data_IF_095747915140
#
_entry.id   IF_095747915140
#
_cell.length_a   1.000
_cell.length_b   1.000
_cell.length_c   1.000
_cell.angle_alpha   90.00
_cell.angle_beta   90.00
_cell.angle_gamma   90.00
#
_symmetry.space_group_name_H-M   'P 1'
#
loop_
_entity.id
_entity.type
_entity.pdbx_description
1 polymer ?
#
# COMPACT_ATOMS: atom_id res chain seq x y z
N UNK A 1 -6.24 4.68 -13.19
CA UNK A 1 -6.01 3.84 -13.72
C UNK A 1 -5.95 1.89 -12.72
N UNK A 2 -6.80 1.55 -13.03
CA UNK A 2 -6.30 -0.43 -12.75
C UNK A 2 -6.70 -1.18 -13.52
N UNK A 3 -6.67 -2.35 -13.33
CA UNK A 3 -7.40 -3.77 -13.79
C UNK A 3 -8.34 -4.43 -12.97
N UNK A 4 -9.25 -5.03 -13.32
CA UNK A 4 -10.13 -5.81 -13.09
C UNK A 4 -9.64 -7.25 -12.93
N UNK A 5 -9.25 -8.16 -12.22
CA UNK A 5 -8.76 -9.52 -12.01
C UNK A 5 -10.09 -10.39 -11.73
N UNK A 6 -10.04 -11.28 -12.77
CA UNK A 6 -11.30 -12.25 -11.82
C UNK A 6 -12.37 -11.82 -12.49
N UNK A 7 -13.60 -13.04 -12.09
CA UNK A 7 -15.13 -12.81 -12.41
C UNK A 7 -15.61 -12.06 -11.13
N UNK A 8 -14.45 -11.83 -9.99
CA UNK A 8 -14.88 -11.22 -8.77
C UNK A 8 -15.40 -9.56 -9.09
N UNK A 9 -15.17 -9.19 -10.32
CA UNK A 9 -15.48 -7.34 -10.43
C UNK A 9 -14.55 -6.75 -9.59
N UNK A 10 -13.56 -7.05 -9.13
CA UNK A 10 -12.66 -6.64 -7.95
C UNK A 10 -11.55 -5.33 -8.97
N UNK A 11 -11.89 -3.94 -9.09
CA UNK A 11 -10.97 -3.61 -9.48
C UNK A 11 -9.22 -3.01 -8.47
N UNK A 12 -8.86 -3.06 -9.51
CA UNK A 12 -7.31 -3.21 -8.31
C UNK A 12 -6.33 -2.36 -9.31
N UNK A 13 -5.91 -1.05 -8.20
CA UNK A 13 -5.24 -0.37 -8.68
C UNK A 13 -3.72 -0.46 -8.17
N UNK A 14 -2.51 0.04 -9.42
CA UNK A 14 -1.13 -0.12 -8.95
C UNK A 14 -1.14 0.81 -7.88
N UNK A 15 -0.06 0.12 -6.31
CA UNK A 15 0.27 0.69 -5.55
C UNK A 15 1.62 0.41 -5.53
N UNK A 16 2.47 -0.40 -5.56
CA UNK A 16 3.91 0.14 -5.59
C UNK A 16 5.20 -1.36 -6.35
N UNK A 17 5.85 -1.36 -6.94
CA UNK A 17 6.76 -2.62 -7.41
C UNK A 17 8.23 -2.00 -6.19
N UNK A 18 8.83 -3.23 -6.30
CA UNK A 18 9.98 -3.67 -5.51
C UNK A 18 11.16 -3.06 -6.71
N UNK A 19 12.11 -2.69 -6.12
CA UNK A 19 13.22 -2.33 -6.91
C UNK A 19 14.57 -3.37 -6.83
N UNK A 20 14.17 -4.26 -5.82
CA UNK A 20 15.50 -4.80 -5.37
C UNK A 20 15.53 -6.39 -6.34
N UNK A 21 17.11 -5.97 -6.88
CA UNK A 21 17.51 -6.54 -8.06
C UNK A 21 17.64 -8.01 -7.92
N UNK A 22 17.72 -8.58 -6.31
CA UNK A 22 17.80 -9.89 -6.25
C UNK A 22 16.02 -10.91 -6.06
N UNK A 23 15.29 -10.06 -5.70
CA UNK A 23 13.43 -10.39 -5.75
C UNK A 23 12.99 -10.69 -6.99
N UNK A 24 12.62 -11.58 -7.24
CA UNK A 24 11.64 -11.83 -8.57
C UNK A 24 10.80 -10.50 -8.68
N UNK A 25 10.92 -9.79 -9.82
CA UNK A 25 9.99 -8.39 -9.96
C UNK A 25 8.19 -8.34 -9.12
N UNK A 26 8.56 -8.26 -8.14
CA UNK A 26 6.94 -7.62 -7.51
C UNK A 26 6.53 -6.74 -7.85
N UNK A 27 5.34 -6.47 -7.79
CA UNK A 27 4.33 -5.68 -8.00
C UNK A 27 3.32 -6.03 -7.11
N UNK A 28 2.76 -4.35 -6.12
CA UNK A 28 1.81 -4.63 -5.00
C UNK A 28 0.58 -3.99 -5.88
N UNK A 29 -0.93 -4.76 -5.82
CA UNK A 29 -1.93 -3.83 -6.47
C UNK A 29 -2.57 -3.61 -4.85
N UNK A 30 -3.50 -2.42 -5.04
CA UNK A 30 -4.47 -2.27 -4.10
C UNK A 30 -5.91 -2.68 -4.56
N UNK A 31 -7.18 -2.95 -3.99
CA UNK A 31 -8.23 -3.19 -3.99
C UNK A 31 -8.67 -2.50 -2.80
N UNK A 32 -9.87 -1.32 -3.70
CA UNK A 32 -10.79 -0.72 -2.76
C UNK A 32 -12.50 -1.38 -2.70
N UNK A 33 -12.62 -1.62 -1.60
CA UNK A 33 -14.15 -2.31 -1.35
C UNK A 33 -15.23 -1.12 -0.93
N UNK A 34 -15.77 -0.55 -1.63
CA UNK A 34 -16.63 0.36 -1.28
C UNK A 34 -17.87 -0.11 -0.98
N UNK A 35 -18.35 -0.76 -1.77
CA UNK A 35 -19.52 -1.67 -2.16
C UNK A 35 -20.14 -2.74 -0.91
N UNK A 36 -18.91 -3.14 0.33
CA UNK A 36 -19.81 -4.05 1.20
C UNK A 36 -20.53 -3.18 1.56
N UNK A 37 -21.79 -3.86 1.89
CA UNK A 37 -22.63 -4.02 3.13
C UNK A 37 -22.56 -3.72 4.25
N UNK A 38 -21.71 -4.08 4.88
CA UNK A 38 -21.10 -4.14 6.33
C UNK A 38 -19.91 -2.93 6.32
N UNK A 39 -20.27 -2.33 6.96
CA UNK A 39 -18.81 -1.26 7.44
C UNK A 39 -17.54 -1.21 8.19
N UNK A 40 -17.80 -2.45 8.19
CA UNK A 40 -16.18 -3.10 9.09
C UNK A 40 -15.81 -3.90 8.10
N UNK A 41 -16.18 -3.97 6.91
CA UNK A 41 -15.71 -4.97 6.20
C UNK A 41 -14.98 -3.64 4.96
N UNK A 42 -15.56 -2.18 4.82
CA UNK A 42 -14.58 -1.85 4.11
C UNK A 42 -13.68 -1.33 4.62
N UNK A 43 -12.35 -1.03 3.64
CA UNK A 43 -10.97 -1.01 3.83
C UNK A 43 -11.35 1.02 3.08
N UNK A 44 -10.15 1.21 3.92
CA UNK A 44 -9.98 2.92 3.26
C UNK A 44 -9.81 2.82 1.62
N UNK A 45 -9.82 4.10 1.37
CA UNK A 45 -9.79 4.38 -0.16
C UNK A 45 -7.90 4.27 -0.39
N UNK A 46 -7.63 4.42 -1.70
CA UNK A 46 -6.65 4.37 -2.24
C UNK A 46 -5.60 5.08 -1.61
N UNK A 47 -6.26 6.65 -1.43
CA UNK A 47 -5.55 7.99 -0.69
C UNK A 47 -5.23 7.79 0.58
N UNK A 48 -6.66 7.30 1.49
CA UNK A 48 -6.29 7.23 2.62
C UNK A 48 -5.24 6.00 3.41
N UNK A 49 -5.08 4.65 2.30
CA UNK A 49 -3.96 3.93 2.65
C UNK A 49 -3.20 4.90 1.67
N UNK A 50 -2.55 5.64 1.11
CA UNK A 50 -1.00 6.07 0.63
C UNK A 50 -1.04 6.84 1.86
N UNK A 51 -2.10 8.05 2.26
CA UNK A 51 -1.60 8.75 3.40
C UNK A 51 -1.20 8.00 4.40
N UNK A 52 -1.88 6.97 4.99
CA UNK A 52 -1.32 6.06 6.01
C UNK A 52 -0.15 5.29 6.17
N UNK A 53 0.58 4.75 4.68
CA UNK A 53 1.73 4.38 4.63
C UNK A 53 3.18 5.32 5.34
N UNK A 54 2.59 6.50 4.47
CA UNK A 54 3.29 8.07 5.51
C UNK A 54 3.05 9.27 4.16
N UNK A 55 4.01 10.43 4.49
CA UNK A 55 4.34 11.51 3.67
C UNK A 55 5.27 10.96 2.41
N UNK A 56 4.95 11.06 1.59
CA UNK A 56 5.61 10.43 0.32
C UNK A 56 5.53 11.84 -0.80
N UNK A 57 4.49 12.72 -0.85
CA UNK A 57 4.39 13.75 -2.02
C UNK A 57 5.73 14.98 -1.42
N UNK A 58 6.15 15.10 -0.51
CA UNK A 58 7.38 15.78 0.03
C UNK A 58 8.34 15.06 -0.99
N UNK A 59 8.88 13.82 -1.87
CA UNK A 59 9.66 13.19 -2.21
C UNK A 59 10.24 13.27 -3.26
N UNK A 60 10.86 13.91 -4.29
CA UNK A 60 11.25 14.23 -5.34
C UNK A 60 12.31 13.27 -6.05
N UNK A 61 13.20 12.47 -4.76
CA UNK A 61 13.63 11.26 -5.70
C UNK A 61 13.35 9.95 -5.68
N UNK A 62 12.85 9.59 -7.10
CA UNK A 62 12.60 8.32 -7.36
C UNK A 62 12.95 7.11 -7.07
N UNK A 63 13.84 7.10 -6.45
CA UNK A 63 15.16 6.21 -5.95
C UNK A 63 14.09 6.34 -4.76
N UNK A 64 14.49 6.73 -3.49
CA UNK A 64 14.41 7.23 -2.40
C UNK A 64 12.80 7.13 -2.33
N UNK A 65 12.29 7.73 -2.91
CA UNK A 65 10.49 7.13 -2.54
C UNK A 65 9.85 5.94 -2.57
N UNK A 66 10.68 4.91 -3.62
CA UNK A 66 10.50 3.55 -3.97
C UNK A 66 11.36 3.10 -2.69
N UNK A 67 12.35 3.49 -2.34
CA UNK A 67 13.10 2.90 -1.03
C UNK A 67 12.34 2.69 0.04
N UNK A 68 11.64 4.08 0.58
CA UNK A 68 10.81 4.67 1.92
C UNK A 68 8.96 3.69 1.59
N UNK A 69 8.69 3.76 0.57
CA UNK A 69 7.30 3.23 -0.19
C UNK A 69 7.40 1.34 0.06
N UNK A 70 8.80 0.67 -0.65
CA UNK A 70 8.55 -0.68 0.13
C UNK A 70 9.15 -0.98 1.32
N UNK A 71 8.79 -0.14 2.53
CA UNK A 71 9.36 -0.47 3.98
C UNK A 71 8.18 -1.27 4.19
N UNK A 72 6.90 -0.39 3.53
CA UNK A 72 5.24 -1.08 4.39
C UNK A 72 4.87 -2.08 4.02
N UNK A 73 6.04 -2.71 2.83
CA UNK A 73 5.48 -3.94 2.42
C UNK A 73 6.40 -5.53 3.08
N UNK A 74 7.67 -4.87 3.90
CA UNK A 74 8.39 -5.54 4.60
C UNK A 74 8.04 -6.77 5.35
N UNK A 75 7.99 -8.22 5.77
CA UNK A 75 7.40 -9.22 6.20
C UNK A 75 8.19 -8.61 7.51
N UNK A 76 7.42 -8.04 8.48
CA UNK A 76 8.21 -7.86 9.83
C UNK A 76 7.33 -8.68 11.12
N UNK A 77 7.50 -8.59 12.17
CA UNK A 77 7.04 -8.94 13.28
C UNK A 77 6.95 -7.72 14.24
N UNK A 78 5.43 -7.18 14.54
CA UNK A 78 5.05 -6.48 15.58
C UNK A 78 5.73 -7.33 16.90
N UNK A 79 6.47 -5.64 17.39
CA UNK A 79 7.52 -6.39 18.81
C UNK A 79 7.41 -5.30 19.92
N UNK A 80 6.90 -3.94 19.99
CA UNK A 80 6.61 -2.90 20.98
C UNK A 80 6.02 -2.06 20.31
N UNK A 81 4.93 -1.31 20.77
CA UNK A 81 4.64 -0.32 20.55
C UNK A 81 5.23 0.94 21.71
N UNK A 82 5.52 1.92 20.70
CA UNK A 82 6.04 2.65 22.15
C UNK A 82 4.92 4.40 21.26
N UNK A 83 4.29 4.69 22.74
CA UNK A 83 3.30 5.97 22.28
C UNK A 83 4.45 6.78 23.39
N UNK A 84 4.84 7.64 22.05
CA UNK A 84 5.35 9.19 22.19
C UNK A 84 4.08 10.00 22.80
N UNK A 85 4.50 10.50 23.88
CA UNK A 85 3.02 11.30 24.26
C UNK A 85 3.89 12.85 24.03
N UNK A 86 3.63 13.34 23.34
CA UNK A 86 3.98 14.71 22.58
C UNK A 86 3.55 16.21 23.44
#
# INVERSE_FOLDING_TARGET
DGFILMNDNREYKYLHHSQSQLRSRQFWFYHHNNYDKDPSRRNCSFQEAYNWMGEFDKEDNPAKYAARMALCFTTTTATVLVCIVM
#
